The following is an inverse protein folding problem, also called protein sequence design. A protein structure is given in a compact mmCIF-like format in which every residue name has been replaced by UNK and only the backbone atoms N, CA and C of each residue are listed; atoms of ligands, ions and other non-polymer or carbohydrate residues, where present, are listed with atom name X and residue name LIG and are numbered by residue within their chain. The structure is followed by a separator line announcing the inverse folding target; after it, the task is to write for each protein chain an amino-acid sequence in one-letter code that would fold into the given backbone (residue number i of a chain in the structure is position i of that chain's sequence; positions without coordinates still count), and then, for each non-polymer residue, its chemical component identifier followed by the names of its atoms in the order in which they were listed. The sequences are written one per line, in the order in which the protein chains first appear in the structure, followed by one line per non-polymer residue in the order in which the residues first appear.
data_IF_512381613430
#
_entry.id   IF_512381613430
#
_cell.length_a   1.000
_cell.length_b   1.000
_cell.length_c   1.000
_cell.angle_alpha   90.00
_cell.angle_beta   90.00
_cell.angle_gamma   90.00
#
_symmetry.space_group_name_H-M   'P 1'
#
loop_
_entity.id
_entity.type
_entity.pdbx_description
1 polymer ?
#
# COMPACT_ATOMS: atom_id res chain seq x y z
N UNK A 1 2.83 -2.06 5.48
CA UNK A 1 4.16 -2.55 5.96
C UNK A 1 4.39 -3.61 5.53
N UNK A 2 5.69 -3.79 5.58
CA UNK A 2 6.36 -4.95 5.05
C UNK A 2 5.97 -5.96 5.92
N UNK A 3 6.34 -5.89 7.11
CA UNK A 3 5.57 -7.29 8.25
C UNK A 3 4.15 -7.68 7.29
N UNK A 4 2.90 -6.83 7.28
CA UNK A 4 1.85 -6.83 7.37
C UNK A 4 1.50 -7.42 6.06
N UNK A 5 2.45 -7.19 4.59
CA UNK A 5 2.14 -8.24 3.22
C UNK A 5 3.08 -9.46 3.57
N UNK A 6 4.37 -9.45 4.23
CA UNK A 6 5.04 -10.93 4.08
C UNK A 6 3.88 -11.91 4.90
N UNK A 7 2.73 -11.75 6.18
CA UNK A 7 2.37 -12.21 7.18
C UNK A 7 0.73 -12.79 5.82
N UNK A 8 0.46 -12.20 4.79
CA UNK A 8 -0.32 -12.65 4.42
C UNK A 8 -0.85 -13.81 3.64
N UNK A 9 0.11 -14.28 2.84
CA UNK A 9 0.04 -15.67 2.49
C UNK A 9 -0.11 -16.37 3.31
N UNK A 10 0.38 -16.23 4.57
CA UNK A 10 0.54 -17.56 5.36
C UNK A 10 -1.17 -17.23 5.73
N UNK A 11 -1.94 -16.71 6.55
CA UNK A 11 -3.10 -16.27 6.86
C UNK A 11 -4.47 -16.53 5.89
N UNK A 12 -4.00 -16.25 4.36
CA UNK A 12 -4.67 -16.07 3.27
C UNK A 12 -4.84 -18.35 3.36
N UNK A 13 -3.79 -18.71 3.18
CA UNK A 13 -3.83 -20.70 3.43
C UNK A 13 -4.58 -20.81 4.46
N UNK A 14 -4.46 -20.39 5.93
CA UNK A 14 -4.76 -20.62 7.06
C UNK A 14 -6.48 -20.46 7.24
N UNK A 15 -7.10 -19.65 6.31
CA UNK A 15 -8.16 -18.89 6.01
C UNK A 15 -9.01 -19.75 5.06
N UNK A 16 -8.27 -20.16 3.92
CA UNK A 16 -9.23 -20.96 2.67
C UNK A 16 -9.12 -19.77 1.85
N UNK A 17 -8.20 -18.90 1.77
CA UNK A 17 -8.90 -17.57 0.88
C UNK A 17 -7.70 -17.62 -0.48
N UNK A 18 -8.52 -17.76 -1.72
CA UNK A 18 -7.91 -17.92 -2.97
C UNK A 18 -7.07 -16.32 -3.50
N UNK A 19 -6.75 -16.18 -4.38
CA UNK A 19 -6.28 -14.90 -5.16
C UNK A 19 -7.76 -14.00 -4.98
N UNK A 20 -8.88 -14.73 -5.40
CA UNK A 20 -10.19 -13.51 -5.54
C UNK A 20 -10.85 -13.37 -4.95
N UNK A 21 -10.24 -13.83 -3.38
CA UNK A 21 -10.93 -13.85 -1.81
C UNK A 21 -10.57 -12.56 -1.13
N UNK A 22 -9.52 -11.74 -1.37
CA UNK A 22 -8.92 -10.63 -0.82
C UNK A 22 -8.31 -9.93 -2.15
N UNK A 23 -7.80 -8.43 -1.30
CA UNK A 23 -6.82 -8.01 -2.11
C UNK A 23 -5.48 -6.98 -1.59
N UNK A 24 -4.48 -6.35 -2.35
CA UNK A 24 -3.92 -5.71 -1.55
C UNK A 24 -4.05 -4.29 -2.01
N UNK A 25 -4.23 -3.82 -0.76
CA UNK A 25 -4.53 -2.27 -1.04
C UNK A 25 -3.10 -1.08 -0.70
N UNK A 26 -3.07 -0.16 -1.83
CA UNK A 26 -1.46 0.40 -1.75
C UNK A 26 -1.72 1.75 -2.30
N UNK A 27 -1.38 2.65 -1.37
CA UNK A 27 -1.14 4.17 -2.11
C UNK A 27 -0.14 4.14 -3.08
N UNK A 28 -0.79 5.40 -4.22
CA UNK A 28 -0.23 5.25 -5.31
C UNK A 28 1.23 5.79 -5.14
N UNK A 29 2.75 5.59 -5.90
CA UNK A 29 4.23 5.95 -5.96
C UNK A 29 4.29 5.29 -4.52
N UNK A 30 4.06 4.43 -3.94
CA UNK A 30 4.43 4.27 -2.69
C UNK A 30 4.88 2.85 -2.75
N UNK A 31 6.27 2.24 -2.33
CA UNK A 31 6.77 0.91 -2.92
C UNK A 31 6.01 0.29 -4.35
N UNK A 32 6.26 1.08 -5.61
CA UNK A 32 5.63 0.65 -6.80
C UNK A 32 6.47 -0.37 -6.98
N UNK A 33 7.90 -1.40 -6.83
CA UNK A 33 8.10 -2.46 -6.96
C UNK A 33 7.48 -3.70 -6.67
N UNK A 34 7.17 -3.46 -5.41
CA UNK A 34 6.67 -3.99 -4.32
C UNK A 34 5.29 -4.30 -4.98
N UNK A 35 4.30 -3.27 -5.67
CA UNK A 35 2.84 -3.24 -6.41
C UNK A 35 2.90 -4.43 -7.34
N UNK A 36 4.37 -4.01 -8.28
CA UNK A 36 4.42 -4.42 -9.61
C UNK A 36 4.81 -6.05 -8.88
N UNK A 37 5.36 -6.62 -7.91
CA UNK A 37 5.80 -8.13 -7.44
C UNK A 37 4.54 -8.58 -6.87
N UNK A 38 3.68 -7.98 -6.29
CA UNK A 38 2.68 -9.09 -6.12
C UNK A 38 1.54 -9.10 -6.89
N UNK A 39 1.01 -8.02 -7.30
CA UNK A 39 0.42 -7.99 -9.41
C UNK A 39 1.37 -9.29 -10.26
N UNK A 40 2.49 -9.33 -10.20
CA UNK A 40 2.78 -10.90 -11.18
C UNK A 40 2.74 -11.84 -10.55
N UNK A 41 2.72 -12.06 -9.08
CA UNK A 41 2.40 -13.40 -8.35
C UNK A 41 1.09 -13.67 -8.53
N UNK A 42 0.03 -12.91 -9.44
CA UNK A 42 -1.31 -13.31 -9.76
C UNK A 42 -2.13 -12.83 -8.00
N UNK A 43 -1.91 -11.61 -7.65
CA UNK A 43 -2.39 -11.04 -6.29
C UNK A 43 -3.45 -10.05 -6.63
N UNK A 44 -4.65 -10.00 -6.60
CA UNK A 44 -5.31 -8.39 -6.72
C UNK A 44 -4.64 -7.26 -6.40
N UNK A 45 -4.19 -6.73 -6.68
CA UNK A 45 -3.82 -5.06 -6.25
C UNK A 45 -4.26 -3.86 -6.92
N UNK A 46 -4.92 -3.28 -5.51
CA UNK A 46 -5.66 -1.95 -5.85
C UNK A 46 -4.68 -1.24 -5.42
N UNK A 47 -4.22 0.48 -6.08
CA UNK A 47 -4.05 1.40 -6.23
C UNK A 47 -4.58 2.52 -5.66
N UNK A 48 -4.42 2.82 -4.81
CA UNK A 48 -5.10 4.35 -4.54
C UNK A 48 -4.61 5.62 -4.90
N UNK A 49 -5.53 6.35 -5.68
CA UNK A 49 -4.96 7.57 -6.34
C UNK A 49 -5.56 8.85 -6.27
N UNK A 50 -4.73 9.66 -5.79
CA UNK A 50 -5.25 10.87 -5.35
C UNK A 50 -5.02 11.40 -6.69
N UNK A 51 -6.02 12.84 -6.52
CA UNK A 51 -6.50 13.44 -8.50
C UNK A 51 -6.86 14.59 -7.89
N UNK A 52 -6.31 15.85 -9.01
CA UNK A 52 -7.09 17.06 -8.58
C UNK A 52 -6.04 18.08 -8.38
N UNK A 53 -5.91 19.23 -9.11
CA UNK A 53 -5.21 20.61 -8.39
C UNK A 53 -5.17 20.86 -6.93
N UNK A 54 -6.22 20.56 -5.94
CA UNK A 54 -5.50 20.40 -4.56
C UNK A 54 -5.28 19.33 -3.59
N UNK A 55 -4.27 18.60 -4.32
CA UNK A 55 -3.66 17.62 -3.67
C UNK A 55 -2.78 18.02 -2.55
N UNK A 56 -2.44 19.11 -2.66
CA UNK A 56 -1.69 19.44 -1.96
C UNK A 56 -2.10 20.05 -0.43
N UNK A 57 -3.32 21.13 -0.40
CA UNK A 57 -4.21 21.53 0.98
C UNK A 57 -4.29 19.98 0.95
N UNK A 58 -5.10 18.75 0.40
CA UNK A 58 -5.44 17.47 0.91
C UNK A 58 -4.17 17.04 1.90
N UNK A 59 -3.07 16.57 0.96
CA UNK A 59 -1.86 15.99 1.37
C UNK A 59 -1.58 16.60 2.94
N UNK A 60 -1.65 17.30 3.00
CA UNK A 60 -1.15 18.89 4.31
C UNK A 60 -2.15 18.21 5.22
N UNK A 61 -3.52 18.17 4.95
CA UNK A 61 -4.26 18.03 5.90
C UNK A 61 -4.57 16.39 7.13
N UNK A 62 -4.17 15.84 5.54
CA UNK A 62 -4.15 14.29 6.02
C UNK A 62 -2.70 14.01 6.91
N UNK A 63 -1.86 15.30 6.44
CA UNK A 63 -0.45 14.95 7.49
C UNK A 63 -0.81 15.64 8.62
N UNK A 64 -1.05 16.74 8.85
CA UNK A 64 -1.42 17.58 10.41
C UNK A 64 -2.35 16.50 11.00
N UNK A 65 -3.25 15.62 10.66
CA UNK A 65 -4.62 14.59 11.99
C UNK A 65 -3.54 13.67 12.48
N UNK A 66 -2.37 13.01 11.25
CA UNK A 66 -2.24 11.56 11.67
C UNK A 66 -0.26 11.90 11.68
N UNK A 67 0.44 12.69 12.69
CA UNK A 67 1.92 12.65 12.19
C UNK A 67 2.59 11.25 12.09
N UNK A 68 1.81 10.08 12.97
CA UNK A 68 2.29 8.88 12.77
C UNK A 68 2.59 8.19 11.62
N UNK A 69 1.27 8.03 10.79
CA UNK A 69 1.49 8.04 9.65
C UNK A 69 2.90 8.22 8.17
N UNK A 70 2.87 9.90 9.01
CA UNK A 70 4.15 10.40 8.28
C UNK A 70 5.09 9.86 7.76
N UNK A 71 5.44 9.35 9.36
CA UNK A 71 6.75 8.40 9.22
C UNK A 71 6.76 7.15 8.64
N UNK A 72 5.57 6.50 8.37
CA UNK A 72 5.49 5.45 7.31
C UNK A 72 5.45 5.89 6.44
N UNK A 73 5.41 6.49 5.64
CA UNK A 73 4.96 7.22 4.32
C UNK A 73 6.61 7.39 3.63
N UNK A 74 7.13 8.26 5.01
CA UNK A 74 8.17 8.84 4.43
C UNK A 74 9.38 7.56 3.91
N UNK A 75 9.46 6.73 5.00
CA UNK A 75 10.81 5.59 5.33
C UNK A 75 10.06 4.58 3.72
N UNK A 76 8.37 4.79 3.34
CA UNK A 76 8.57 3.92 2.15
C UNK A 76 8.53 4.44 0.64
N UNK A 77 9.07 6.14 1.15
CA UNK A 77 9.29 6.70 0.14
C UNK A 77 11.20 6.71 -0.64
N UNK A 78 11.44 6.53 0.75
CA UNK A 78 13.06 6.43 0.28
C UNK A 78 13.60 4.63 0.08
N UNK A 79 12.39 3.50 0.12
CA UNK A 79 13.04 2.26 -0.36
C UNK A 79 12.67 2.50 -2.05
N UNK A 80 12.29 3.47 -2.18
CA UNK A 80 12.11 3.68 -4.04
C UNK A 80 13.77 3.63 -4.49
N UNK A 81 14.34 2.91 -4.09
CA UNK A 81 15.85 2.75 -5.12
C UNK A 81 16.49 1.30 -5.28
#
# INVERSE_FOLDING_TARGET
DPAVIAAVPGLAREYGRDADGFEYQMLYGIRDPEQRRLAAGGNHVRVYVPFGTEWYGYFVRRLAERPANLMFFLRALTERR
#
